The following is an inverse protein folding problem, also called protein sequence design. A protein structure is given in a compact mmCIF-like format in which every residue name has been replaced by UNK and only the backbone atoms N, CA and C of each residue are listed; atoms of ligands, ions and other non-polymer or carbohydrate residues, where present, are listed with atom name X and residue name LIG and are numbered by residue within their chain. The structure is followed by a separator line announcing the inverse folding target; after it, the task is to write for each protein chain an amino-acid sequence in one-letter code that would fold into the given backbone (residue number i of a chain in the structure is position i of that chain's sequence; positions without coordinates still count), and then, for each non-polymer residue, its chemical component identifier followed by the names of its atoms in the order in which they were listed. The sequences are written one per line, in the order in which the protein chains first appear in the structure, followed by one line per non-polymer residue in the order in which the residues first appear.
data_IF_367910547781
#
_entry.id   IF_367910547781
#
_cell.length_a   1.000
_cell.length_b   1.000
_cell.length_c   1.000
_cell.angle_alpha   90.00
_cell.angle_beta   90.00
_cell.angle_gamma   90.00
#
_symmetry.space_group_name_H-M   'P 1'
#
loop_
_entity.id
_entity.type
_entity.pdbx_description
1 polymer ?
#
# COMPACT_ATOMS: atom_id res chain seq x y z
N UNK A 1 -19.62 13.48 0.54
CA UNK A 1 -18.39 12.84 0.51
C UNK A 1 -17.48 13.43 0.82
N UNK A 2 -16.35 12.54 1.21
CA UNK A 2 -14.97 12.54 2.23
C UNK A 2 -14.32 12.75 0.71
N UNK A 3 -13.30 14.01 -0.11
CA UNK A 3 -12.50 13.80 -0.82
C UNK A 3 -11.23 14.33 -0.36
N UNK A 4 -9.88 12.45 -0.84
CA UNK A 4 -8.93 12.55 -0.31
C UNK A 4 -8.39 12.96 -1.74
N UNK A 5 -7.31 13.48 -1.49
CA UNK A 5 -5.83 13.96 -2.55
C UNK A 5 -4.84 13.88 -1.91
N UNK A 6 -3.66 14.16 -2.95
CA UNK A 6 -2.18 14.40 -2.61
C UNK A 6 -1.91 15.50 -3.43
N UNK A 7 -0.97 16.10 -2.44
CA UNK A 7 -0.73 17.10 -3.60
C UNK A 7 0.78 17.06 -2.95
N UNK A 8 1.93 17.93 -3.91
CA UNK A 8 3.08 17.70 -3.27
C UNK A 8 3.86 19.36 -2.93
N UNK A 9 4.52 19.59 -1.85
CA UNK A 9 5.46 20.28 -1.44
C UNK A 9 7.03 19.63 -1.27
N UNK A 10 7.96 21.10 -2.00
CA UNK A 10 9.24 20.99 -2.04
C UNK A 10 9.63 19.02 -2.25
N UNK A 11 8.98 18.37 -2.97
CA UNK A 11 9.09 17.44 -3.57
C UNK A 11 8.82 15.97 -2.76
N UNK A 12 7.84 16.48 -1.64
CA UNK A 12 7.63 15.66 -0.53
C UNK A 12 5.39 15.42 -0.47
N UNK A 13 5.00 14.51 -0.44
CA UNK A 13 3.68 14.15 -0.81
C UNK A 13 3.33 14.83 0.52
N UNK A 14 1.93 15.18 0.72
CA UNK A 14 1.12 15.70 1.48
C UNK A 14 -0.57 15.28 1.13
N UNK A 15 -1.23 14.73 2.17
CA UNK A 15 -2.31 14.20 2.19
C UNK A 15 -3.34 15.20 2.68
N UNK A 16 -4.14 15.34 1.78
CA UNK A 16 -5.34 16.53 1.90
C UNK A 16 -6.80 15.48 1.83
N UNK A 17 -7.45 16.14 2.89
CA UNK A 17 -8.50 15.53 3.41
C UNK A 17 -9.70 16.65 3.05
N UNK A 18 -10.58 16.90 2.23
CA UNK A 18 -11.53 18.11 2.24
C UNK A 18 -10.98 19.43 2.36
N UNK A 19 -9.60 19.12 1.50
CA UNK A 19 -8.73 20.60 1.20
C UNK A 19 -7.95 20.42 1.99
N UNK A 20 -8.11 20.11 3.67
CA UNK A 20 -6.89 20.03 4.51
C UNK A 20 -5.80 19.16 4.21
N UNK A 21 -4.52 19.68 4.85
CA UNK A 21 -3.44 18.24 5.37
C UNK A 21 -3.98 17.69 6.28
N UNK A 22 -3.81 16.87 6.53
CA UNK A 22 -4.21 15.60 7.27
C UNK A 22 -2.90 14.39 8.06
N UNK A 23 -2.02 14.62 6.93
CA UNK A 23 -0.46 13.49 6.99
C UNK A 23 0.74 14.64 7.34
N UNK A 24 1.86 14.58 7.87
CA UNK A 24 3.00 14.79 7.59
C UNK A 24 3.23 14.51 5.95
N UNK A 25 4.33 15.51 6.17
CA UNK A 25 5.14 15.03 4.31
C UNK A 25 5.33 14.24 4.08
N UNK A 26 5.33 13.46 3.19
CA UNK A 26 5.99 12.12 3.29
C UNK A 26 6.80 12.10 1.81
N UNK A 27 8.14 11.58 2.01
CA UNK A 27 8.83 11.30 0.67
C UNK A 27 8.39 10.37 -0.38
N UNK A 28 7.60 9.63 0.28
CA UNK A 28 7.02 7.71 -0.23
C UNK A 28 6.00 8.17 0.15
N UNK A 29 4.68 7.07 -0.68
CA UNK A 29 3.86 7.01 -0.40
C UNK A 29 3.41 4.91 -0.18
N UNK A 30 3.23 4.71 0.71
CA UNK A 30 2.50 2.97 0.52
C UNK A 30 0.98 2.67 -0.14
N UNK A 31 0.92 1.56 -0.73
CA UNK A 31 -0.37 1.52 -1.05
C UNK A 31 -0.65 0.00 -0.84
N UNK A 32 -1.28 -0.66 -0.16
CA UNK A 32 -2.13 -1.53 -0.22
C UNK A 32 -3.01 -1.71 -0.93
N UNK A 33 -2.81 -3.06 -1.57
CA UNK A 33 -3.56 -3.26 -3.05
C UNK A 33 -4.05 -5.07 -2.55
N UNK A 34 -4.85 -5.32 -3.51
CA UNK A 34 -5.45 -7.05 -3.41
C UNK A 34 -6.66 -6.84 -4.62
N UNK A 35 -6.82 -8.21 -5.06
CA UNK A 35 -7.85 -7.91 -6.66
C UNK A 35 -9.30 -8.00 -5.86
N UNK A 36 -9.96 -7.69 -7.19
CA UNK A 36 -11.37 -8.07 -6.58
C UNK A 36 -12.22 -9.08 -6.85
N UNK A 37 -11.08 -10.06 -7.22
CA UNK A 37 -11.84 -11.55 -7.62
C UNK A 37 -12.34 -11.69 -9.00
N UNK A 38 -12.04 -10.28 -9.97
CA UNK A 38 -12.80 -10.52 -11.08
C UNK A 38 -11.29 -9.78 -12.06
N UNK A 39 -10.27 -10.01 -11.23
CA UNK A 39 -9.44 -9.61 -12.25
C UNK A 39 -8.72 -7.87 -12.63
N UNK A 40 -9.55 -7.33 -12.11
CA UNK A 40 -9.29 -5.64 -11.29
C UNK A 40 -8.09 -5.87 -9.71
N UNK A 41 -7.75 -4.40 -9.89
CA UNK A 41 -7.76 -4.29 -8.21
C UNK A 41 -7.89 -3.49 -7.81
N UNK A 42 -8.26 -3.66 -6.24
CA UNK A 42 -9.20 -2.61 -5.16
C UNK A 42 -7.17 -2.13 -4.05
N UNK A 43 -7.56 -0.26 -4.50
CA UNK A 43 -7.00 0.27 -3.14
C UNK A 43 -7.89 -0.42 -2.02
N UNK A 44 -7.09 -0.80 -0.56
CA UNK A 44 -7.64 -0.95 0.60
C UNK A 44 -7.02 0.16 1.20
N UNK A 45 -5.65 0.49 1.28
CA UNK A 45 -5.23 1.43 2.04
C UNK A 45 -4.02 2.23 1.17
N UNK A 46 -3.57 3.58 1.46
CA UNK A 46 -2.77 4.20 0.94
C UNK A 46 -2.33 5.31 2.66
N UNK A 47 -1.18 5.97 2.24
CA UNK A 47 -0.42 7.01 2.91
C UNK A 47 0.93 6.96 3.57
N UNK A 48 1.23 6.73 4.66
CA UNK A 48 1.90 6.69 5.32
C UNK A 48 2.78 5.07 5.41
N UNK A 49 4.30 4.78 4.69
CA UNK A 49 4.48 3.06 3.89
C UNK A 49 4.26 2.52 5.16
N UNK A 50 5.09 2.71 6.53
CA UNK A 50 4.80 2.40 7.92
C UNK A 50 3.73 1.96 8.19
N UNK A 51 2.86 2.87 8.41
CA UNK A 51 1.45 2.46 8.88
C UNK A 51 0.51 2.06 7.88
N UNK A 52 1.21 1.75 6.22
CA UNK A 52 0.18 1.16 5.43
C UNK A 52 0.50 -0.51 5.20
N UNK A 53 2.33 -0.63 5.47
CA UNK A 53 2.68 -1.99 5.41
C UNK A 53 2.10 -3.26 6.93
N UNK A 54 2.22 -2.13 8.06
CA UNK A 54 1.38 -2.51 9.62
C UNK A 54 -0.11 -2.87 9.51
N UNK A 55 -0.45 -1.89 8.87
CA UNK A 55 -2.24 -2.30 8.49
C UNK A 55 -1.97 -3.69 7.70
N UNK A 56 -1.44 -3.37 6.31
CA UNK A 56 -1.31 -5.06 5.57
C UNK A 56 -0.97 -6.47 6.32
N UNK A 57 0.09 -6.63 7.38
CA UNK A 57 0.36 -7.72 7.68
C UNK A 57 -1.04 -8.13 9.02
N UNK A 58 -1.19 -7.31 9.33
CA UNK A 58 -2.44 -7.37 10.71
C UNK A 58 -3.76 -7.81 9.53
N UNK A 59 -4.32 -7.01 8.27
CA UNK A 59 -5.17 -7.49 7.57
C UNK A 59 -4.81 -8.73 7.27
N UNK A 60 -3.60 -9.92 6.94
CA UNK A 60 -3.44 -11.11 5.89
C UNK A 60 -3.32 -11.78 7.09
N UNK A 61 -3.06 -11.60 8.75
CA UNK A 61 -2.97 -12.18 9.33
C UNK A 61 -4.49 -12.45 9.86
N UNK A 62 -5.85 -11.46 9.95
CA UNK A 62 -7.11 -11.38 9.77
C UNK A 62 -7.78 -12.56 8.90
N UNK A 63 -7.63 -12.20 7.36
CA UNK A 63 -8.22 -12.98 6.35
C UNK A 63 -7.73 -14.65 6.49
N UNK A 64 -6.34 -14.53 6.91
CA UNK A 64 -5.76 -16.23 7.23
C UNK A 64 -6.88 -16.96 8.18
N UNK A 65 -7.33 -16.27 9.30
CA UNK A 65 -8.00 -16.82 9.84
C UNK A 65 -9.50 -17.40 9.83
N UNK A 66 -9.64 -16.76 8.47
CA UNK A 66 -11.64 -16.69 8.13
C UNK A 66 -11.25 -18.51 7.11
N UNK A 67 -10.16 -19.32 7.37
CA UNK A 67 -10.06 -20.23 6.42
C UNK A 67 -10.07 -20.34 5.02
N UNK A 68 -10.11 -21.30 4.03
CA UNK A 68 -9.53 -21.34 2.96
C UNK A 68 -9.82 -20.19 1.80
N UNK A 69 -10.66 -19.32 1.85
CA UNK A 69 -11.19 -18.05 1.03
C UNK A 69 -10.33 -17.18 1.87
N UNK A 70 -10.58 -17.25 3.25
CA UNK A 70 -9.73 -15.91 3.57
C UNK A 70 -7.72 -15.95 3.10
N UNK A 71 -7.38 -17.09 3.27
CA UNK A 71 -6.01 -17.31 3.00
C UNK A 71 -6.19 -16.92 1.48
N UNK A 72 -6.88 -16.98 0.65
CA UNK A 72 -6.88 -16.45 -0.81
C UNK A 72 -7.17 -15.15 -0.65
N UNK A 73 -7.45 -14.62 0.11
CA UNK A 73 -7.69 -12.84 0.29
C UNK A 73 -6.60 -12.33 0.87
N UNK A 74 -5.77 -13.18 1.75
CA UNK A 74 -4.52 -12.94 2.42
C UNK A 74 -3.28 -13.26 1.26
N UNK A 75 -2.89 -13.99 0.66
CA UNK A 75 -2.35 -14.21 -0.79
C UNK A 75 -2.06 -13.26 -1.51
N UNK A 76 -3.61 -12.69 -1.91
CA UNK A 76 -3.96 -11.77 -3.09
C UNK A 76 -3.69 -9.75 -2.50
N UNK A 77 -3.20 -9.81 -1.39
CA UNK A 77 -2.67 -8.78 -0.74
C UNK A 77 -1.78 -8.27 -0.90
N UNK A 78 -1.03 -7.02 -1.26
CA UNK A 78 0.39 -6.78 -1.68
C UNK A 78 0.84 -5.54 -1.42
N UNK A 79 1.71 -5.16 -1.13
CA UNK A 79 2.43 -3.81 -0.47
C UNK A 79 2.94 -3.23 -1.37
N UNK A 80 2.41 -2.09 -2.46
CA UNK A 80 3.55 -0.94 -3.28
C UNK A 80 3.81 0.13 -2.43
N UNK A 81 5.45 0.69 -2.89
CA UNK A 81 5.68 1.61 -2.26
C UNK A 81 6.33 2.53 -3.13
N UNK A 82 6.23 4.00 -3.04
CA UNK A 82 7.52 4.41 -3.78
C UNK A 82 7.36 6.11 -4.08
N UNK A 83 8.11 6.69 -5.21
CA UNK A 83 7.47 7.88 -5.63
C UNK A 83 6.34 8.07 -6.64
N UNK A 84 5.44 7.90 -6.34
CA UNK A 84 4.52 8.13 -7.66
C UNK A 84 3.93 9.03 -8.67
N UNK A 85 3.92 9.37 -10.02
CA UNK A 85 3.12 10.55 -11.05
C UNK A 85 1.97 10.73 -9.77
N UNK A 86 1.98 12.19 -9.49
CA UNK A 86 0.88 12.55 -8.72
C UNK A 86 -0.48 12.66 -9.03
N UNK A 87 -0.77 12.68 -10.22
CA UNK A 87 -2.10 12.24 -11.10
C UNK A 87 -2.54 11.11 -11.22
N UNK A 88 -1.41 9.68 -11.17
CA UNK A 88 -1.61 8.70 -11.38
C UNK A 88 -2.08 7.91 -9.81
N UNK A 89 -1.59 8.94 -9.05
CA UNK A 89 -1.82 8.40 -7.02
C UNK A 89 -3.01 9.02 -7.11
N UNK A 90 -3.46 10.39 -7.59
CA UNK A 90 -4.90 11.01 -7.01
C UNK A 90 -5.82 10.11 -7.68
N UNK A 91 -6.10 9.84 -9.39
CA UNK A 91 -7.08 8.85 -9.70
C UNK A 91 -7.19 7.58 -9.06
N UNK A 92 -5.73 6.43 -8.43
CA UNK A 92 -5.94 5.57 -7.87
C UNK A 92 -7.03 5.59 -6.21
N UNK A 93 -6.29 6.93 -6.13
CA UNK A 93 -7.32 6.84 -4.43
C UNK A 93 -8.75 7.34 -4.66
N UNK A 94 -8.97 8.12 -5.63
CA UNK A 94 -10.48 8.22 -6.34
C UNK A 94 -11.05 6.62 -6.79
N UNK A 95 -10.81 5.86 -6.85
CA UNK A 95 -10.96 4.42 -7.18
C UNK A 95 -10.93 3.83 -8.58
N UNK A 96 -9.85 4.72 -9.42
CA UNK A 96 -9.85 4.49 -10.60
C UNK A 96 -8.87 3.20 -10.50
N UNK A 97 -9.38 2.32 -11.02
CA UNK A 97 -8.59 0.74 -11.13
C UNK A 97 -7.51 0.73 -12.09
N UNK A 98 -7.43 1.83 -13.29
CA UNK A 98 -6.51 1.55 -14.15
C UNK A 98 -5.50 2.10 -13.61
N UNK A 99 -5.48 3.33 -13.25
CA UNK A 99 -4.47 3.89 -12.47
C UNK A 99 -3.73 3.58 -11.39
N UNK A 100 -4.36 2.73 -11.02
CA UNK A 100 -4.00 1.76 -9.38
C UNK A 100 -2.89 0.84 -10.21
N UNK A 101 -3.35 0.01 -11.01
CA UNK A 101 -3.02 -0.97 -12.20
C UNK A 101 -1.75 -0.42 -12.99
N UNK A 102 -1.66 0.56 -13.12
CA UNK A 102 -0.07 1.52 -13.56
C UNK A 102 0.79 1.71 -12.23
N UNK A 103 0.05 1.91 -11.24
CA UNK A 103 1.00 2.64 -9.87
C UNK A 103 1.37 0.81 -9.22
N UNK A 104 1.19 -0.02 -9.34
CA UNK A 104 1.35 -1.89 -8.67
C UNK A 104 2.14 -2.17 -9.57
N UNK A 105 2.15 -1.84 -10.86
CA UNK A 105 3.05 -2.08 -12.09
C UNK A 105 2.26 -3.32 -12.28
N UNK A 106 2.67 -3.96 -13.51
CA UNK A 106 2.34 -5.62 -13.90
C UNK A 106 2.40 -6.42 -12.97
N UNK A 107 1.67 -7.13 -12.29
CA UNK A 107 1.81 -8.20 -11.19
C UNK A 107 3.39 -9.08 -10.89
N UNK A 108 4.24 -9.14 -11.49
CA UNK A 108 5.69 -9.66 -11.59
C UNK A 108 6.85 -9.05 -10.83
N UNK A 109 6.59 -8.01 -10.41
CA UNK A 109 8.08 -7.05 -10.14
C UNK A 109 7.59 -6.62 -8.45
N UNK A 110 7.04 -7.45 -7.46
CA UNK A 110 8.01 -6.90 -5.82
C UNK A 110 7.94 -7.88 -5.22
N UNK A 111 8.60 -9.38 -5.35
CA UNK A 111 8.87 -9.83 -4.27
C UNK A 111 9.19 -9.07 -3.31
N UNK A 112 8.37 -8.76 -2.26
CA UNK A 112 9.00 -7.80 -0.72
C UNK A 112 9.12 -9.90 -0.07
N UNK A 113 10.44 -10.00 0.16
CA UNK A 113 10.92 -11.15 0.66
C UNK A 113 10.78 -10.22 1.59
N UNK A 114 10.36 -10.12 3.17
CA UNK A 114 10.92 -9.93 3.78
C UNK A 114 12.03 -9.86 4.69
N UNK A 115 12.91 -9.26 4.37
CA UNK A 115 14.39 -9.14 4.53
C UNK A 115 14.03 -8.82 5.96
N UNK A 116 14.27 -10.15 6.97
CA UNK A 116 14.38 -10.25 8.15
C UNK A 116 15.68 -10.01 8.21
N UNK A 117 16.32 -9.24 8.80
CA UNK A 117 17.71 -9.19 8.86
C UNK A 117 17.90 -10.35 10.03
N UNK A 118 18.73 -11.43 9.23
CA UNK A 118 19.46 -12.11 9.98
C UNK A 118 20.89 -11.59 10.71
N UNK A 119 20.06 -10.88 12.03
CA UNK A 119 21.42 -10.73 13.01
C UNK A 119 22.03 -11.77 13.25
N UNK A 120 23.12 -12.28 13.00
CA UNK A 120 24.03 -13.27 13.12
C UNK A 120 24.92 -12.12 14.42
N UNK A 121 24.73 -12.81 15.69
CA UNK A 121 25.19 -12.48 16.94
C UNK A 121 25.90 -13.60 17.55
N UNK A 122 26.64 -13.95 16.81
CA UNK A 122 26.73 -14.98 17.69
C UNK A 122 27.91 -14.29 18.88
N UNK A 123 28.26 -14.94 19.59
CA UNK A 123 29.04 -14.84 21.13
C UNK A 123 28.22 -14.81 21.95
N UNK A 124 28.03 -15.01 23.42
CA UNK A 124 28.36 -15.35 24.48
C UNK A 124 28.01 -16.79 25.22
N UNK A 125 29.05 -17.37 25.42
CA UNK A 125 28.86 -18.29 26.73
C UNK A 125 29.14 -19.81 26.54
#
# INVERSE_FOLDING_TARGET
MTTISYETNCGQYVMHRDGRPVLRPLDEVGLAVGGDGEGGLILYKHGDPELVNKWLVNAKEKFSSMGALGETMAADLRFVQGKFDLRDLNEAVGGNANALSRLAGDLNTIDVEAVVIERAGSELG
#
